data_IF_726517443359
#
_entry.id   IF_726517443359
#
_cell.length_a   1.000
_cell.length_b   1.000
_cell.length_c   1.000
_cell.angle_alpha   90.00
_cell.angle_beta   90.00
_cell.angle_gamma   90.00
#
_symmetry.space_group_name_H-M   'P 1'
#
loop_
_entity.id
_entity.type
_entity.pdbx_description
1 polymer ?
#
# COMPACT_ATOMS: atom_id res chain seq x y z
N UNK A 1 47.16 19.44 3.23
CA UNK A 1 45.60 20.53 3.19
C UNK A 1 44.46 19.34 2.50
N UNK A 2 43.74 18.63 2.78
CA UNK A 2 42.88 18.50 2.48
C UNK A 2 41.57 18.00 2.61
N UNK A 3 40.51 19.22 2.37
CA UNK A 3 39.10 18.96 2.52
C UNK A 3 38.13 18.01 3.32
N UNK A 4 37.44 18.84 4.23
CA UNK A 4 36.21 18.39 4.66
C UNK A 4 35.00 17.80 4.17
N UNK A 5 34.63 16.66 3.84
CA UNK A 5 34.02 16.84 3.00
C UNK A 5 32.16 17.06 4.13
N UNK A 6 31.66 18.23 3.55
CA UNK A 6 30.40 18.14 4.60
C UNK A 6 29.44 17.78 4.03
N UNK A 7 28.94 17.01 5.42
CA UNK A 7 27.75 15.68 5.32
C UNK A 7 26.54 17.01 5.70
N UNK A 8 26.32 17.37 3.98
CA UNK A 8 24.93 18.07 4.04
C UNK A 8 23.65 17.48 4.79
N UNK A 9 23.88 17.38 6.16
CA UNK A 9 22.21 16.22 6.78
C UNK A 9 21.11 17.31 6.23
N UNK A 10 20.15 17.43 4.95
CA UNK A 10 19.19 18.00 5.14
C UNK A 10 18.03 16.85 5.23
N UNK A 11 17.43 16.40 6.56
CA UNK A 11 16.90 15.92 7.19
C UNK A 11 15.25 15.97 7.13
N UNK A 12 15.19 15.66 5.59
CA UNK A 12 13.97 15.91 4.99
C UNK A 12 13.52 14.57 5.10
N UNK A 13 12.81 14.23 6.68
CA UNK A 13 12.10 13.17 7.00
C UNK A 13 10.75 12.84 6.13
N UNK A 14 11.10 11.47 5.59
CA UNK A 14 10.15 10.93 4.71
C UNK A 14 9.16 10.12 5.50
N UNK A 15 7.81 10.68 4.99
CA UNK A 15 6.22 10.18 5.53
C UNK A 15 6.20 8.80 6.09
N UNK A 16 5.06 8.42 6.79
CA UNK A 16 5.08 6.78 6.89
C UNK A 16 3.56 6.93 6.29
N UNK A 17 3.31 5.51 5.86
CA UNK A 17 2.09 5.26 5.29
C UNK A 17 0.95 4.15 6.05
N UNK A 18 0.19 4.67 6.51
CA UNK A 18 -0.42 3.63 7.03
C UNK A 18 -1.82 3.56 6.18
N UNK A 19 -2.19 2.14 6.87
CA UNK A 19 -2.87 1.58 5.34
C UNK A 19 -4.15 1.04 7.12
N UNK A 20 -5.64 1.25 6.69
CA UNK A 20 -6.07 1.12 7.43
C UNK A 20 -7.45 0.12 7.06
N UNK A 21 -7.84 -1.24 7.50
CA UNK A 21 -8.70 -1.82 6.65
C UNK A 21 -10.20 -1.14 6.76
N UNK A 22 -10.65 -1.26 5.37
CA UNK A 22 -11.98 -0.17 5.62
C UNK A 22 -13.19 -1.47 5.85
N UNK A 23 -13.04 -2.62 6.25
CA UNK A 23 -13.88 -3.59 6.60
C UNK A 23 -13.31 -4.18 7.95
N UNK A 24 -12.08 -4.16 8.61
CA UNK A 24 -11.96 -4.81 9.34
C UNK A 24 -11.06 -6.24 8.91
N UNK A 25 -11.07 -6.79 7.78
CA UNK A 25 -10.71 -8.24 7.45
C UNK A 25 -8.74 -8.38 7.63
N UNK A 26 -7.91 -7.80 8.27
CA UNK A 26 -6.53 -7.18 8.16
C UNK A 26 -6.42 -6.71 8.97
N UNK A 27 -5.15 -6.94 9.79
CA UNK A 27 -4.74 -5.81 10.57
C UNK A 27 -4.17 -4.53 10.29
N UNK A 28 -4.27 -3.39 11.00
CA UNK A 28 -3.67 -2.46 9.90
C UNK A 28 -1.77 -2.32 9.87
N UNK A 29 -1.40 -1.64 9.12
CA UNK A 29 -0.48 -1.96 8.06
C UNK A 29 0.55 -0.26 8.80
N UNK A 30 1.61 -0.01 8.68
CA UNK A 30 2.25 1.16 9.40
C UNK A 30 3.64 1.28 8.46
N UNK A 31 3.89 1.84 7.22
CA UNK A 31 5.49 1.52 6.25
C UNK A 31 5.77 2.58 6.26
N UNK A 32 6.52 2.40 6.50
CA UNK A 32 7.61 3.22 6.81
C UNK A 32 9.19 3.62 5.41
N UNK A 33 9.25 2.25 4.98
CA UNK A 33 10.42 1.99 3.91
C UNK A 33 10.30 2.73 2.56
N UNK A 34 10.98 3.12 2.31
CA UNK A 34 11.36 3.83 0.72
C UNK A 34 10.64 3.04 -0.37
N UNK A 35 10.70 1.80 -0.53
CA UNK A 35 9.98 0.91 -1.30
C UNK A 35 9.35 -0.55 -0.85
N UNK A 36 8.22 -0.60 -1.01
CA UNK A 36 7.77 -1.67 -0.63
C UNK A 36 6.99 -2.31 -1.79
N UNK A 37 6.64 -3.66 -1.85
CA UNK A 37 6.29 -4.34 -2.93
C UNK A 37 4.69 -4.79 -1.67
N UNK A 38 3.64 -4.55 -2.62
CA UNK A 38 2.29 -5.06 -2.35
C UNK A 38 1.75 -6.37 -3.14
N UNK A 39 1.63 -7.99 -2.07
CA UNK A 39 1.54 -8.52 -2.99
C UNK A 39 0.57 -9.57 -2.17
N UNK A 40 0.52 -10.76 -3.05
CA UNK A 40 0.10 -12.29 -2.09
C UNK A 40 1.00 -12.92 -1.18
N UNK A 41 1.06 -13.50 -0.51
CA UNK A 41 1.49 -14.23 0.55
C UNK A 41 2.09 -15.26 -0.21
N UNK A 42 3.18 -16.47 -0.39
CA UNK A 42 3.01 -17.39 -0.84
C UNK A 42 4.40 -18.28 -0.38
N UNK A 43 4.86 -17.86 0.85
CA UNK A 43 5.77 -18.43 1.90
C UNK A 43 6.19 -17.60 2.73
N UNK A 44 7.00 -18.19 3.65
CA UNK A 44 6.89 -18.01 5.33
C UNK A 44 7.69 -15.84 5.33
N UNK A 45 8.72 -16.35 4.23
CA UNK A 45 8.91 -14.67 4.12
C UNK A 45 8.13 -13.77 3.29
N UNK A 46 6.94 -14.05 3.06
CA UNK A 46 6.08 -13.03 2.51
C UNK A 46 4.79 -13.38 3.09
N UNK A 47 5.20 -13.59 4.56
CA UNK A 47 3.94 -13.78 5.41
C UNK A 47 3.71 -12.40 5.73
N UNK A 48 1.99 -11.83 6.18
CA UNK A 48 2.05 -10.05 5.81
C UNK A 48 2.26 -10.20 7.60
N UNK A 49 2.38 -8.70 7.76
CA UNK A 49 3.14 -8.33 8.61
C UNK A 49 2.28 -6.80 8.89
N UNK A 50 2.48 -6.15 10.05
CA UNK A 50 2.34 -4.65 9.95
C UNK A 50 2.97 -3.35 9.49
N UNK A 51 4.52 -4.40 9.19
CA UNK A 51 5.02 -3.16 8.55
C UNK A 51 5.56 -3.61 6.60
N UNK A 52 4.97 -4.39 6.48
CA UNK A 52 5.42 -4.72 4.69
C UNK A 52 4.15 -4.85 4.12
N UNK A 53 3.95 -4.95 2.80
CA UNK A 53 2.93 -4.97 1.91
C UNK A 53 2.13 -5.78 1.45
N UNK A 54 2.45 -7.30 2.23
CA UNK A 54 1.79 -8.51 2.02
C UNK A 54 0.98 -8.83 2.64
N UNK A 55 -0.35 -9.22 2.29
CA UNK A 55 -1.36 -10.09 2.13
C UNK A 55 -1.97 -11.64 2.16
N UNK A 56 -2.63 -11.98 3.10
CA UNK A 56 -2.76 -13.26 2.66
C UNK A 56 -4.50 -13.37 1.86
N UNK A 57 -4.44 -12.87 0.74
CA UNK A 57 -5.39 -13.03 -0.28
C UNK A 57 -5.24 -13.32 -1.77
N UNK A 58 -6.67 -14.48 -2.02
CA UNK A 58 -6.15 -14.93 -3.41
C UNK A 58 -6.31 -13.92 -4.26
N UNK A 59 -6.89 -12.82 -4.31
CA UNK A 59 -7.36 -11.96 -5.56
C UNK A 59 -6.20 -10.48 -5.98
N UNK A 60 -5.35 -11.37 -4.87
CA UNK A 60 -3.96 -10.38 -5.09
C UNK A 60 -2.77 -11.30 -6.11
N UNK A 61 -2.02 -10.83 -6.86
CA UNK A 61 -1.11 -10.89 -7.54
C UNK A 61 0.26 -11.16 -6.87
N UNK A 62 1.15 -11.75 -6.86
CA UNK A 62 2.43 -12.17 -6.05
C UNK A 62 3.28 -10.86 -5.72
N UNK A 63 3.45 -9.82 -7.13
CA UNK A 63 3.38 -8.65 -6.74
C UNK A 63 2.50 -8.09 -7.94
N UNK A 64 1.45 -7.31 -7.09
CA UNK A 64 0.34 -6.36 -7.51
C UNK A 64 0.49 -5.33 -7.26
N UNK A 65 1.39 -4.45 -7.04
CA UNK A 65 1.56 -2.90 -7.04
C UNK A 65 2.97 -2.59 -6.22
N UNK A 66 3.49 -1.21 -6.57
CA UNK A 66 4.72 -0.91 -5.57
C UNK A 66 4.17 0.16 -5.11
N UNK A 67 4.69 0.62 -4.02
CA UNK A 67 4.81 1.46 -2.67
C UNK A 67 5.76 3.10 -3.01
N UNK A 68 5.90 4.03 -3.46
CA UNK A 68 7.58 4.07 -3.18
C UNK A 68 7.23 5.63 -2.37
N UNK A 69 7.89 5.76 -1.36
CA UNK A 69 8.04 6.83 0.13
C UNK A 69 9.13 7.61 -0.36
N UNK A 70 8.58 8.93 -1.46
CA UNK A 70 9.93 10.40 -1.31
C UNK A 70 9.84 10.76 -0.06
N UNK A 71 10.20 11.88 -0.69
CA UNK A 71 10.77 13.02 0.77
C UNK A 71 9.46 13.32 1.51
N UNK A 72 8.57 13.77 0.88
CA UNK A 72 7.41 14.28 1.09
C UNK A 72 5.57 13.79 0.09
N UNK A 73 5.81 12.34 -0.24
CA UNK A 73 4.87 12.19 -1.53
C UNK A 73 5.04 10.55 -1.52
N UNK A 74 3.70 9.76 -1.60
CA UNK A 74 3.85 8.81 -1.44
C UNK A 74 2.84 8.62 -3.01
N UNK A 75 4.00 7.72 -3.54
CA UNK A 75 2.99 7.11 -4.50
C UNK A 75 2.96 5.82 -4.86
N UNK A 76 1.92 5.20 -5.53
CA UNK A 76 1.89 3.75 -5.70
C UNK A 76 1.51 3.06 -7.20
N UNK A 77 1.86 2.33 -7.52
CA UNK A 77 1.78 1.43 -8.60
C UNK A 77 1.54 0.45 -8.97
N UNK A 78 0.49 0.05 -9.99
CA UNK A 78 0.11 -1.26 -10.14
C UNK A 78 1.15 -1.85 -10.94
N UNK A 79 1.60 -3.18 -10.66
CA UNK A 79 2.83 -4.10 -11.83
C UNK A 79 2.38 -5.03 -12.34
N UNK A 80 1.48 -4.64 -13.72
CA UNK A 80 0.99 -5.55 -14.39
C UNK A 80 -0.24 -6.43 -13.43
N UNK A 81 -0.79 -6.43 -12.66
CA UNK A 81 -1.67 -6.79 -11.75
C UNK A 81 -3.28 -7.30 -12.82
N UNK A 82 -3.44 -8.96 -12.51
CA UNK A 82 -4.46 -9.37 -12.96
C UNK A 82 -5.87 -8.74 -12.95
N UNK A 83 -6.43 -8.82 -11.40
CA UNK A 83 -7.27 -8.20 -10.37
C UNK A 83 -7.47 -6.46 -10.78
N UNK A 84 -6.27 -5.96 -11.31
CA UNK A 84 -6.16 -4.41 -11.04
C UNK A 84 -5.84 -3.99 -9.48
N UNK A 85 -4.93 -2.86 -9.37
CA UNK A 85 -5.37 -1.81 -8.63
C UNK A 85 -5.94 -0.43 -8.75
N UNK A 86 -7.07 -0.54 -7.44
CA UNK A 86 -8.07 0.75 -7.37
C UNK A 86 -7.36 1.55 -6.56
N UNK A 87 -7.49 3.29 -7.23
CA UNK A 87 -7.75 4.27 -5.92
C UNK A 87 -9.29 4.74 -6.22
N UNK A 88 -9.67 4.82 -5.33
CA UNK A 88 -11.38 5.74 -4.83
C UNK A 88 -12.13 5.28 -6.03
N UNK A 89 -12.13 3.86 -5.98
CA UNK A 89 -12.75 3.49 -6.92
C UNK A 89 -12.77 2.82 -8.68
N UNK A 90 -11.63 4.06 -9.08
CA UNK A 90 -11.22 3.76 -10.53
C UNK A 90 -9.79 3.25 -10.42
N UNK A 91 -9.79 2.29 -11.34
CA UNK A 91 -8.99 1.58 -12.03
C UNK A 91 -7.66 2.00 -12.53
N UNK A 92 -6.29 1.54 -11.95
CA UNK A 92 -4.91 2.60 -12.37
C UNK A 92 -4.62 2.42 -13.56
N UNK A 93 -4.82 1.11 -14.40
CA UNK A 93 -4.25 0.68 -15.67
C UNK A 93 -5.28 -0.29 -16.05
N UNK A 94 -4.76 -1.05 -17.32
CA UNK A 94 -5.43 -2.14 -18.16
C UNK A 94 -4.79 -3.22 -17.52
N UNK A 95 -5.81 -4.33 -17.85
CA UNK A 95 -5.55 -5.38 -16.94
C UNK A 95 -4.18 -6.11 -17.89
N UNK A 96 -3.31 -6.59 -16.72
CA UNK A 96 -1.70 -6.83 -16.75
C UNK A 96 -1.08 -6.35 -17.45
N UNK A 97 -1.24 -4.41 -17.46
CA UNK A 97 -0.53 -3.59 -17.63
C UNK A 97 -0.02 -2.98 -16.48
N UNK A 98 0.93 -2.62 -16.47
CA UNK A 98 1.93 -1.39 -15.10
C UNK A 98 1.15 -0.43 -15.27
N UNK A 99 0.66 0.39 -14.21
CA UNK A 99 0.72 2.09 -14.11
C UNK A 99 1.12 3.22 -14.27
N UNK A 100 0.87 4.05 -14.78
CA UNK A 100 1.86 5.42 -14.46
C UNK A 100 1.74 5.61 -12.67
N UNK A 101 2.27 5.88 -12.02
CA UNK A 101 2.45 6.30 -10.80
C UNK A 101 1.59 7.64 -10.14
N UNK A 102 0.58 7.06 -9.11
CA UNK A 102 -0.04 7.38 -8.68
C UNK A 102 0.15 8.33 -7.63
N UNK A 103 0.14 9.69 -6.87
CA UNK A 103 0.01 10.05 -5.92
C UNK A 103 -0.60 9.95 -5.11
N UNK A 104 -0.62 9.41 -3.57
CA UNK A 104 -1.57 8.87 -2.60
C UNK A 104 -1.82 9.86 -1.53
N UNK A 105 -3.24 10.48 -1.38
CA UNK A 105 -3.35 11.04 -0.23
C UNK A 105 -4.19 10.96 1.09
N UNK A 106 -4.23 11.64 1.70
CA UNK A 106 -4.95 11.32 2.93
C UNK A 106 -6.28 11.05 2.72
N UNK A 107 -6.98 10.03 3.05
CA UNK A 107 -8.24 9.14 3.12
C UNK A 107 -8.43 8.86 1.78
N UNK A 108 -7.82 8.77 0.88
CA UNK A 108 -7.64 8.07 -0.37
C UNK A 108 -8.25 6.09 0.29
N UNK A 109 -8.95 5.62 -0.73
CA UNK A 109 -9.49 4.17 -0.46
C UNK A 109 -8.64 3.84 -1.61
N UNK A 110 -7.72 2.99 -0.91
CA UNK A 110 -6.77 1.67 -2.25
C UNK A 110 -7.32 0.30 -1.90
N UNK A 111 -7.53 -0.56 -3.55
CA UNK A 111 -8.14 -1.72 -3.49
C UNK A 111 -7.84 -2.27 -4.46
N UNK A 112 -7.13 -3.48 -4.04
CA UNK A 112 -6.23 -4.52 -4.49
C UNK A 112 -7.08 -5.83 -4.97
N UNK A 113 -7.29 -6.03 -5.99
CA UNK A 113 -7.95 -6.71 -6.69
C UNK A 113 -9.20 -6.59 -6.71
N UNK A 114 -10.22 -7.60 -6.97
CA UNK A 114 -11.74 -7.37 -7.04
C UNK A 114 -12.79 -8.80 -6.41
N UNK A 115 -14.01 -8.34 -5.54
CA UNK A 115 -14.58 -9.62 -4.95
C UNK A 115 -14.52 -10.45 -5.96
N UNK A 116 -14.50 -12.04 -5.71
CA UNK A 116 -14.49 -13.06 -6.29
C UNK A 116 -16.02 -13.44 -5.82
N UNK A 117 -17.25 -13.37 -6.85
CA UNK A 117 -18.17 -14.71 -6.37
C UNK A 117 -18.21 -16.16 -6.37
N UNK A 118 -18.70 -17.08 -5.58
CA UNK A 118 -18.79 -18.23 -5.85
C UNK A 118 -20.10 -18.69 -7.27
N UNK A 119 -20.18 -19.97 -7.27
CA UNK A 119 -21.15 -20.48 -8.54
C UNK A 119 -22.57 -19.34 -8.00
N UNK A 120 -23.24 -19.49 -6.73
CA UNK A 120 -24.78 -18.90 -6.57
C UNK A 120 -24.17 -16.86 -6.61
N UNK A 121 -23.26 -16.39 -7.38
CA UNK A 121 -23.36 -14.82 -7.57
C UNK A 121 -23.84 -14.08 -6.24
N UNK A 122 -24.10 -14.70 -4.87
CA UNK A 122 -24.27 -14.04 -3.93
C UNK A 122 -23.49 -14.11 -2.84
N UNK A 123 -22.28 -15.34 -2.78
CA UNK A 123 -21.37 -15.54 -1.98
C UNK A 123 -20.35 -14.95 -2.21
N UNK A 124 -19.61 -13.99 -1.96
CA UNK A 124 -18.37 -13.77 -2.20
C UNK A 124 -17.50 -14.58 -1.26
N UNK A 125 -16.67 -15.22 -2.33
CA UNK A 125 -15.85 -16.42 -2.20
C UNK A 125 -14.01 -15.83 -1.73
N UNK A 126 -13.30 -14.96 -2.38
CA UNK A 126 -12.72 -14.16 -2.10
C UNK A 126 -12.98 -12.83 -1.89
N UNK A 127 -12.21 -11.91 -0.87
CA UNK A 127 -12.29 -10.69 -0.76
C UNK A 127 -11.49 -9.74 -1.27
N UNK A 128 -11.60 -8.38 -2.14
CA UNK A 128 -10.57 -7.65 -2.27
C UNK A 128 -10.12 -7.12 -0.82
N UNK A 129 -9.05 -6.67 -1.27
CA UNK A 129 -8.26 -5.73 -0.10
C UNK A 129 -8.27 -4.23 -0.06
N UNK A 130 -9.41 -3.91 0.28
CA UNK A 130 -9.65 -2.39 0.93
C UNK A 130 -8.99 -1.94 1.92
N UNK A 131 -7.97 -0.70 1.44
CA UNK A 131 -7.39 -0.09 2.58
C UNK A 131 -7.91 1.89 2.51
N UNK A 132 -7.90 2.64 3.92
CA UNK A 132 -7.88 3.61 3.49
C UNK A 132 -6.88 4.14 4.03
N UNK A 133 -5.86 5.42 3.10
CA UNK A 133 -4.71 5.86 3.42
C UNK A 133 -5.07 6.71 4.50
N UNK A 134 -3.81 6.67 5.57
CA UNK A 134 -3.69 7.55 6.07
C UNK A 134 -1.57 7.71 5.82
N UNK A 135 -1.57 9.20 5.87
CA UNK A 135 0.15 9.74 5.77
C UNK A 135 0.29 10.72 6.74
N UNK A 136 1.10 10.19 7.90
CA UNK A 136 1.91 11.04 8.94
C UNK A 136 2.99 11.36 7.96
N UNK A 137 3.14 12.99 8.28
CA UNK A 137 4.23 13.82 7.86
C UNK A 137 5.32 13.20 8.88
N UNK A 138 6.50 12.90 9.40
CA UNK A 138 7.43 12.35 10.26
C UNK A 138 7.34 13.35 11.61
N UNK A 139 6.85 12.55 12.50
CA UNK A 139 7.01 12.30 13.73
C UNK A 139 5.81 10.89 14.08
N UNK A 140 6.31 9.93 14.75
CA UNK A 140 5.44 9.03 15.32
C UNK A 140 4.46 8.85 16.38
N UNK A 141 2.97 10.11 15.62
CA UNK A 141 2.23 9.94 15.87
C UNK A 141 1.00 9.22 14.47
N UNK A 142 0.61 7.98 15.10
CA UNK A 142 -0.70 7.45 14.79
C UNK A 142 -1.86 8.68 14.94
N UNK A 143 -2.55 9.28 13.58
CA UNK A 143 -3.27 10.20 13.56
C UNK A 143 -4.82 9.39 14.35
N UNK A 144 -4.97 8.72 14.49
CA UNK A 144 -6.21 7.75 15.24
C UNK A 144 -5.63 7.62 16.56
N UNK A 145 -4.50 7.59 17.11
CA UNK A 145 -4.85 7.56 18.55
C UNK A 145 -4.60 8.72 19.76
N UNK A 146 -3.86 10.12 18.87
CA UNK A 146 -4.34 10.89 19.24
C UNK A 146 -5.83 11.55 19.37
N UNK A 147 -6.14 10.89 19.11
CA UNK A 147 -8.03 11.19 19.10
C UNK A 147 -8.83 9.90 19.80
N UNK A 148 -8.70 9.68 20.65
CA UNK A 148 -9.11 8.78 21.85
C UNK A 148 -8.93 9.34 23.24
#
# INVERSE_FOLDING_TARGET
>A
MQLTTTTSTNNAFSPALYLYPVNGTWAPKCIAEQHIRIGRQTNAETAPTEKNGFFDSKVLSRRHAEVCIGKRRIYIKDTESWNGTFINGQRLSGESVESEPFELKNEDIIEFGIDVFGHDKKTITHRKVSARVVIAAGEKEDPFLSRL
#
